data_IF_583097985143
#
_entry.id   IF_583097985143
#
_cell.length_a   1.000
_cell.length_b   1.000
_cell.length_c   1.000
_cell.angle_alpha   90.00
_cell.angle_beta   90.00
_cell.angle_gamma   90.00
#
_symmetry.space_group_name_H-M   'P 1'
#
loop_
_entity.id
_entity.type
_entity.pdbx_description
1 polymer ?
#
# COMPACT_ATOMS: atom_id res chain seq x y z
N UNK A 1 -19.56 -1.10 4.01
CA UNK A 1 -18.78 -0.95 3.24
C UNK A 1 -18.53 -0.01 2.51
N UNK A 2 -17.75 0.95 2.95
CA UNK A 2 -17.44 2.55 2.52
C UNK A 2 -15.85 2.07 1.73
N UNK A 3 -15.27 2.17 0.31
CA UNK A 3 -14.69 1.90 -0.29
C UNK A 3 -14.19 3.53 -0.27
N UNK A 4 -13.27 3.57 0.18
CA UNK A 4 -12.25 4.96 -0.18
C UNK A 4 -12.13 5.36 -1.74
N UNK A 5 -12.57 6.38 -2.03
CA UNK A 5 -12.21 6.56 -3.32
C UNK A 5 -10.55 7.26 -3.52
N UNK A 6 -9.89 7.43 -4.00
CA UNK A 6 -9.10 8.09 -4.47
C UNK A 6 -8.88 8.45 -5.60
N UNK A 7 -9.60 9.74 -5.97
CA UNK A 7 -9.38 10.29 -7.17
C UNK A 7 -8.12 10.78 -7.67
N UNK A 8 -7.26 9.98 -8.56
CA UNK A 8 -6.26 10.23 -9.23
C UNK A 8 -6.87 10.89 -10.48
N UNK A 9 -5.76 12.07 -11.14
CA UNK A 9 -6.20 12.50 -12.30
C UNK A 9 -6.10 11.52 -13.46
N UNK A 10 -7.26 10.88 -13.86
CA UNK A 10 -6.75 10.14 -15.02
C UNK A 10 -6.25 11.10 -16.61
N UNK A 11 -4.67 10.83 -16.89
CA UNK A 11 -4.29 11.04 -18.19
C UNK A 11 -4.64 10.13 -19.00
N UNK A 12 -5.37 10.21 -20.05
CA UNK A 12 -5.45 9.34 -21.08
C UNK A 12 -4.57 9.20 -22.31
N UNK A 13 -3.56 8.45 -22.21
CA UNK A 13 -2.87 8.09 -23.23
C UNK A 13 -3.02 6.95 -24.19
N UNK A 14 -4.22 7.23 -24.95
CA UNK A 14 -4.70 6.33 -26.11
C UNK A 14 -3.67 6.08 -26.96
N UNK A 15 -2.54 5.54 -26.96
CA UNK A 15 -1.69 4.43 -27.89
C UNK A 15 -2.27 2.87 -28.65
N UNK A 16 -3.38 3.10 -29.25
CA UNK A 16 -3.68 1.87 -30.43
C UNK A 16 -2.64 1.26 -30.85
N UNK A 17 -1.80 0.05 -30.68
CA UNK A 17 -1.07 -0.22 -31.70
C UNK A 17 -1.24 -1.82 -31.51
N UNK A 18 -2.03 -1.93 -32.64
CA UNK A 18 -2.53 -3.03 -32.77
C UNK A 18 -1.52 -3.93 -34.00
N UNK A 19 -0.51 -4.36 -33.26
CA UNK A 19 0.27 -5.83 -33.62
C UNK A 19 0.04 -7.01 -33.12
N UNK A 20 -0.46 -7.84 -33.76
CA UNK A 20 -1.18 -9.23 -33.81
C UNK A 20 0.81 -10.02 -33.39
N UNK A 21 0.04 -10.08 -31.93
CA UNK A 21 1.66 -11.12 -31.48
C UNK A 21 0.65 -12.23 -31.12
N UNK A 22 1.43 -13.78 -31.72
CA UNK A 22 0.75 -14.79 -30.68
C UNK A 22 1.13 -14.69 -29.86
N UNK A 23 0.21 -15.20 -28.96
CA UNK A 23 0.49 -14.97 -27.45
C UNK A 23 1.31 -16.69 -26.91
N UNK A 24 2.67 -16.49 -26.91
CA UNK A 24 2.94 -17.67 -26.48
C UNK A 24 2.23 -17.40 -24.56
N UNK A 25 2.23 -18.38 -24.30
CA UNK A 25 1.54 -19.09 -22.91
C UNK A 25 2.66 -18.17 -22.19
N UNK A 26 2.86 -17.25 -21.88
CA UNK A 26 4.04 -16.23 -20.77
C UNK A 26 3.60 -17.30 -19.23
N UNK A 27 4.53 -17.59 -18.62
CA UNK A 27 4.28 -17.52 -17.59
C UNK A 27 4.51 -16.29 -16.84
N UNK A 28 3.07 -16.15 -15.53
CA UNK A 28 3.10 -14.98 -14.96
C UNK A 28 4.54 -14.45 -14.24
N UNK A 29 4.42 -13.04 -14.50
CA UNK A 29 5.35 -12.15 -13.92
C UNK A 29 5.20 -10.78 -13.70
N UNK A 30 6.70 -10.29 -12.98
CA UNK A 30 6.57 -8.57 -13.13
C UNK A 30 7.35 -8.40 -14.48
N UNK A 31 6.68 -7.08 -14.95
CA UNK A 31 6.78 -6.07 -15.73
C UNK A 31 7.28 -5.00 -15.67
N UNK A 32 8.41 -4.47 -16.08
CA UNK A 32 8.07 -2.71 -15.77
C UNK A 32 7.36 -2.38 -17.31
N UNK A 33 6.84 -1.03 -16.89
CA UNK A 33 6.31 -0.37 -18.04
C UNK A 33 6.75 1.56 -17.18
N UNK A 34 8.09 1.75 -18.03
CA UNK A 34 8.55 2.87 -18.17
C UNK A 34 8.84 2.81 -16.48
N UNK A 35 8.82 3.82 -15.71
CA UNK A 35 9.14 3.95 -13.95
C UNK A 35 8.27 3.20 -13.12
N UNK A 36 6.90 2.36 -13.31
CA UNK A 36 6.14 1.69 -12.77
C UNK A 36 6.14 0.11 -13.65
N UNK A 37 5.38 -0.66 -12.40
CA UNK A 37 5.52 -1.96 -12.04
C UNK A 37 4.20 -2.76 -12.54
N UNK A 38 4.04 -3.82 -13.31
CA UNK A 38 2.77 -4.42 -12.75
C UNK A 38 3.05 -5.86 -12.80
N UNK A 39 2.39 -6.62 -12.62
CA UNK A 39 2.07 -8.36 -13.15
C UNK A 39 1.16 -8.60 -13.74
N UNK A 40 2.37 -9.15 -14.66
CA UNK A 40 1.31 -10.16 -15.59
C UNK A 40 1.14 -11.56 -15.47
N UNK A 41 -0.09 -11.65 -15.22
CA UNK A 41 -1.01 -13.11 -15.45
C UNK A 41 -0.36 -13.98 -16.44
N UNK A 42 -0.92 -15.28 -16.76
CA UNK A 42 -1.03 -16.44 -17.20
C UNK A 42 -1.50 -15.74 -18.57
N UNK A 43 -2.77 -15.62 -18.68
CA UNK A 43 -3.60 -14.93 -19.43
C UNK A 43 -3.29 -13.77 -19.81
N UNK A 44 -2.00 -12.98 -19.85
CA UNK A 44 -1.68 -11.92 -20.46
C UNK A 44 -2.18 -10.58 -19.51
N UNK A 45 -3.55 -11.02 -18.72
CA UNK A 45 -3.95 -9.61 -18.10
C UNK A 45 -3.10 -9.24 -17.27
N UNK A 46 -3.47 -8.01 -16.51
CA UNK A 46 -2.68 -7.56 -15.28
C UNK A 46 -3.43 -7.68 -13.99
N UNK A 47 -2.67 -8.19 -13.22
CA UNK A 47 -3.09 -8.43 -11.56
C UNK A 47 -3.31 -6.86 -11.50
N UNK A 48 -4.82 -7.09 -10.31
CA UNK A 48 -5.41 -5.55 -9.72
C UNK A 48 -5.98 -5.79 -8.47
N UNK A 49 -5.81 -4.75 -7.63
CA UNK A 49 -7.06 -4.85 -6.58
C UNK A 49 -6.35 -5.48 -5.88
N UNK A 50 -4.92 -5.72 -5.13
CA UNK A 50 -4.59 -7.20 -4.17
C UNK A 50 -3.10 -7.27 -4.27
N UNK A 51 -3.09 -8.14 -3.16
CA UNK A 51 -1.63 -8.53 -2.81
C UNK A 51 -0.85 -8.90 -3.79
N UNK A 52 0.05 -9.18 -4.04
CA UNK A 52 1.11 -10.21 -4.50
C UNK A 52 2.71 -10.06 -4.19
N UNK A 53 2.33 -11.63 -3.52
CA UNK A 53 3.96 -12.09 -2.83
C UNK A 53 5.05 -12.38 -4.05
N UNK A 54 6.47 -12.11 -3.83
CA UNK A 54 7.14 -12.70 -4.65
C UNK A 54 8.46 -12.53 -3.22
N UNK A 55 8.63 -14.30 -3.56
CA UNK A 55 9.66 -14.60 -2.27
C UNK A 55 9.24 -14.16 -0.75
N UNK A 56 9.90 -13.47 -0.22
CA UNK A 56 9.58 -13.31 1.23
C UNK A 56 8.51 -11.61 1.36
N UNK A 57 8.41 -11.07 0.22
CA UNK A 57 8.04 -9.83 -0.06
C UNK A 57 6.76 -9.71 -0.25
N UNK A 58 5.91 -9.07 0.28
CA UNK A 58 4.82 -8.40 -0.43
C UNK A 58 4.34 -7.32 -1.22
N UNK A 59 3.43 -7.21 -2.12
CA UNK A 59 3.76 -6.26 -2.98
C UNK A 59 1.86 -5.71 -3.42
N UNK A 60 1.42 -4.70 -3.34
CA UNK A 60 0.19 -4.20 -3.89
C UNK A 60 0.34 -3.66 -4.80
N UNK A 61 -0.71 -4.23 -5.87
CA UNK A 61 -1.74 -3.71 -7.17
C UNK A 61 -2.81 -2.88 -6.89
N UNK A 62 -2.39 -1.98 -7.70
CA UNK A 62 -3.60 -1.07 -7.26
C UNK A 62 -5.13 -1.45 -8.73
N UNK A 63 -6.38 -0.27 -8.72
CA UNK A 63 -7.00 -0.81 -9.64
C UNK A 63 -7.03 -0.90 -10.91
N UNK A 64 -5.83 -0.06 -11.11
CA UNK A 64 -5.27 0.16 -12.74
C UNK A 64 -4.21 -1.00 -12.86
N UNK A 65 -4.16 -1.77 -12.03
CA UNK A 65 -2.68 -2.93 -11.91
C UNK A 65 -0.89 -2.38 -11.65
N UNK A 66 -1.08 -0.88 -11.21
CA UNK A 66 0.15 -0.56 -11.02
C UNK A 66 0.55 -0.40 -10.11
N UNK A 67 1.30 -1.52 -9.43
CA UNK A 67 2.28 -1.88 -8.51
C UNK A 67 2.87 -0.22 -7.32
N UNK A 68 2.06 -0.03 -6.01
CA UNK A 68 1.96 1.31 -5.22
C UNK A 68 3.06 0.85 -4.49
N UNK A 69 4.21 2.42 -4.18
CA UNK A 69 5.01 2.63 -3.73
C UNK A 69 4.99 4.06 -3.06
N UNK A 70 5.43 3.90 -1.94
CA UNK A 70 5.66 5.03 -0.86
C UNK A 70 4.34 5.52 -0.32
N UNK A 71 3.72 5.00 -0.07
CA UNK A 71 1.87 5.58 0.31
C UNK A 71 1.70 4.28 1.50
N UNK A 72 0.61 5.02 2.60
CA UNK A 72 -0.12 4.13 2.91
C UNK A 72 -1.40 3.20 2.67
N UNK A 73 -1.34 2.65 2.49
CA UNK A 73 -3.05 1.62 2.07
C UNK A 73 -3.80 1.31 3.42
N UNK A 74 -5.15 1.29 3.05
CA UNK A 74 -6.01 0.49 3.94
C UNK A 74 -6.46 -0.54 3.31
N UNK A 75 -6.49 -2.08 4.17
CA UNK A 75 -6.82 -3.51 3.63
C UNK A 75 -7.44 -3.68 4.77
N UNK A 76 -8.72 -4.41 4.56
CA UNK A 76 -9.77 -5.26 5.23
C UNK A 76 -9.50 -4.69 7.00
N UNK A 77 -9.77 -3.40 6.71
CA UNK A 77 -9.47 -2.50 7.88
C UNK A 77 -8.02 -2.24 8.58
N UNK A 78 -7.20 -2.51 7.89
CA UNK A 78 -6.08 -2.64 8.48
C UNK A 78 -5.30 -1.69 7.59
N UNK A 79 -4.10 -1.17 8.01
CA UNK A 79 -3.20 0.09 7.24
C UNK A 79 -1.73 -1.12 7.10
N UNK A 80 -1.07 -0.55 5.74
CA UNK A 80 -0.12 -0.86 5.65
C UNK A 80 1.28 -0.21 4.45
N UNK A 81 2.47 0.18 4.99
CA UNK A 81 2.89 1.00 4.19
C UNK A 81 3.90 -0.07 3.06
N UNK A 82 3.97 0.85 2.00
CA UNK A 82 4.65 0.37 0.53
C UNK A 82 5.83 1.02 0.46
N UNK A 83 7.15 0.77 0.93
CA UNK A 83 8.14 1.41 0.60
C UNK A 83 8.69 1.78 -0.86
N UNK A 84 9.25 2.22 -1.18
CA UNK A 84 10.14 3.20 -2.45
C UNK A 84 10.26 2.21 -3.33
N UNK A 85 10.60 0.99 -2.71
CA UNK A 85 10.52 -0.25 -3.91
C UNK A 85 9.26 -1.20 -4.00
N UNK A 86 8.16 -0.67 -3.34
CA UNK A 86 7.16 -1.14 -3.39
C UNK A 86 6.92 -2.33 -2.50
N UNK A 87 8.36 -2.40 -1.79
CA UNK A 87 7.65 -3.50 -0.65
C UNK A 87 6.88 -3.63 0.25
N UNK A 88 6.17 -4.11 1.14
CA UNK A 88 5.48 -4.06 1.99
C UNK A 88 6.46 -4.00 3.40
N UNK A 89 6.00 -2.73 4.00
CA UNK A 89 7.27 -2.47 5.28
C UNK A 89 6.75 -3.57 6.44
N UNK A 90 7.80 -4.21 7.25
CA UNK A 90 8.25 -4.81 8.29
C UNK A 90 8.44 -4.84 9.23
N UNK A 91 8.21 -5.01 10.99
CA UNK A 91 9.22 -4.65 11.95
C UNK A 91 9.89 -3.28 11.97
N UNK A 92 9.23 -1.88 11.68
CA UNK A 92 9.49 -0.65 11.22
C UNK A 92 9.01 0.66 11.48
N UNK A 93 9.88 1.49 12.27
CA UNK A 93 9.03 2.67 12.16
C UNK A 93 8.65 3.57 10.76
N UNK A 94 7.79 4.27 10.73
CA UNK A 94 7.57 5.32 9.75
C UNK A 94 7.08 6.34 10.08
N UNK A 95 7.44 7.87 9.71
CA UNK A 95 6.92 8.67 9.76
C UNK A 95 6.19 9.05 8.15
N UNK A 96 4.81 9.10 8.12
CA UNK A 96 4.39 9.80 6.99
C UNK A 96 3.64 10.98 7.40
N UNK A 97 3.69 11.73 6.18
CA UNK A 97 3.16 13.33 6.22
C UNK A 97 1.68 12.80 5.68
N UNK A 98 1.03 13.40 6.43
CA UNK A 98 -0.36 13.11 6.64
C UNK A 98 -0.93 13.20 5.16
N UNK A 99 -1.61 11.66 4.92
CA UNK A 99 -2.66 11.75 3.99
C UNK A 99 -3.73 12.53 3.72
N UNK A 100 -3.87 12.93 2.63
CA UNK A 100 -5.05 14.25 2.22
C UNK A 100 -6.04 13.70 3.00
N UNK A 101 -6.23 12.72 3.97
CA UNK A 101 -8.09 12.30 3.81
C UNK A 101 -7.55 12.90 5.82
N UNK A 102 -8.68 13.98 5.45
CA UNK A 102 -8.59 15.00 6.28
C UNK A 102 -10.13 15.13 6.74
N UNK A 103 -10.37 15.64 8.12
CA UNK A 103 -11.85 15.88 8.61
C UNK A 103 -11.64 15.97 9.90
N UNK A 104 -10.23 15.97 10.21
CA UNK A 104 -9.60 16.66 11.69
C UNK A 104 -8.16 17.16 11.89
N UNK A 105 -8.36 17.87 12.50
CA UNK A 105 -8.02 19.25 12.69
C UNK A 105 -6.45 19.51 12.82
N UNK A 106 -5.97 17.98 12.90
CA UNK A 106 -4.39 17.98 13.46
C UNK A 106 -3.77 18.39 11.93
N UNK A 107 -3.74 19.33 11.65
CA UNK A 107 -3.17 19.34 10.39
C UNK A 107 -1.55 19.88 11.21
N UNK A 108 -0.79 18.28 11.24
CA UNK A 108 0.49 18.52 11.45
C UNK A 108 1.35 17.93 10.39
N UNK A 109 2.45 17.99 10.50
CA UNK A 109 3.37 17.70 9.67
C UNK A 109 3.42 16.29 9.42
N UNK A 110 3.01 15.10 10.22
CA UNK A 110 2.56 13.57 10.08
C UNK A 110 2.79 12.83 10.69
N UNK A 111 2.66 11.88 11.21
CA UNK A 111 2.75 10.71 12.17
C UNK A 111 3.79 9.72 12.14
N UNK A 112 3.79 9.16 13.21
CA UNK A 112 4.60 8.10 13.48
C UNK A 112 3.63 7.07 13.39
N UNK A 113 4.12 5.91 12.61
CA UNK A 113 3.50 4.77 12.57
C UNK A 113 4.81 3.39 13.06
N UNK A 114 4.37 2.09 13.59
CA UNK A 114 4.89 0.89 13.62
C UNK A 114 4.18 0.27 13.03
N UNK A 115 4.86 -0.40 11.88
CA UNK A 115 4.21 -1.58 11.03
C UNK A 115 5.22 -3.13 12.05
N UNK A 116 4.12 -3.71 12.16
CA UNK A 116 4.46 -4.83 12.92
C UNK A 116 5.09 -6.14 11.09
N UNK A 117 5.56 -7.42 12.12
CA UNK A 117 6.29 -8.64 11.54
C UNK A 117 5.39 -9.29 10.00
N UNK A 118 3.94 -8.88 10.50
CA UNK A 118 2.80 -9.16 9.38
C UNK A 118 2.63 -7.98 8.64
N UNK A 119 3.54 -6.70 8.61
CA UNK A 119 3.23 -5.38 8.32
C UNK A 119 1.72 -4.61 8.24
N UNK A 120 1.03 -5.29 9.08
CA UNK A 120 -0.15 -3.88 9.75
C UNK A 120 0.46 -3.01 10.54
N UNK A 121 0.27 -1.68 10.43
CA UNK A 121 0.34 -0.96 11.58
C UNK A 121 -0.07 -1.78 12.72
N UNK A 122 -0.03 -0.96 13.92
CA UNK A 122 -0.34 -1.34 15.51
C UNK A 122 -1.23 -0.03 15.32
N UNK A 123 -2.37 -0.78 15.82
CA UNK A 123 -3.42 0.35 16.16
C UNK A 123 -4.61 0.42 17.32
N UNK A 124 -5.30 1.26 17.93
CA UNK A 124 -6.31 0.83 19.25
C UNK A 124 -7.16 0.08 18.63
N UNK A 125 -8.15 -0.76 18.88
CA UNK A 125 -9.44 -1.60 18.28
C UNK A 125 -10.85 -0.83 18.90
N UNK A 126 -10.70 0.36 18.92
CA UNK A 126 -11.67 1.14 18.96
C UNK A 126 -11.81 2.61 19.79
N UNK A 127 -12.09 4.02 20.49
CA UNK A 127 -12.04 4.48 20.65
C UNK A 127 -11.37 5.05 21.85
N UNK A 128 -10.64 3.75 22.42
CA UNK A 128 -9.55 4.50 23.42
C UNK A 128 -8.29 3.60 23.12
N UNK A 129 -7.17 5.12 22.80
CA UNK A 129 -5.84 4.62 22.56
C UNK A 129 -5.14 3.21 23.35
N UNK A 130 -4.27 2.81 22.97
CA UNK A 130 -4.12 1.33 23.48
C UNK A 130 -2.39 1.42 23.18
N UNK A 131 -2.07 0.94 25.04
CA UNK A 131 -0.06 0.45 25.17
C UNK A 131 0.13 -0.37 23.80
N UNK A 132 0.88 -0.54 23.57
CA UNK A 132 1.94 -1.08 22.99
C UNK A 132 3.44 -1.66 23.35
N UNK A 133 4.19 -2.31 23.17
CA UNK A 133 5.41 -2.73 23.57
C UNK A 133 6.15 -2.71 22.10
N UNK A 134 7.07 -1.87 21.86
CA UNK A 134 7.85 -2.08 20.79
C UNK A 134 9.38 -1.90 21.13
N UNK A 135 10.43 -3.14 21.03
CA UNK A 135 11.17 -3.66 22.08
C UNK A 135 10.95 -3.11 23.02
N UNK A 136 11.92 -2.39 24.24
CA UNK A 136 12.17 -2.21 25.19
C UNK A 136 10.74 -1.09 25.32
N UNK A 137 10.29 0.09 24.94
CA UNK A 137 9.54 0.60 25.27
C UNK A 137 7.97 0.38 24.97
N UNK A 138 7.35 1.50 25.81
CA UNK A 138 5.46 1.42 25.71
C UNK A 138 5.31 2.72 24.41
N UNK A 139 4.32 2.50 23.77
CA UNK A 139 4.11 3.42 23.20
C UNK A 139 2.28 3.48 22.77
N UNK A 140 1.97 4.54 22.80
CA UNK A 140 0.38 4.83 22.60
C UNK A 140 0.02 4.86 20.99
N UNK A 141 -0.94 3.98 20.36
CA UNK A 141 -1.76 4.06 19.30
C UNK A 141 -2.54 4.25 19.60
N UNK A 142 -3.30 5.48 18.29
CA UNK A 142 -4.93 5.75 18.09
C UNK A 142 -5.81 4.71 17.21
N UNK A 143 -6.64 4.76 17.21
CA UNK A 143 -7.29 3.83 15.90
C UNK A 143 -6.80 3.54 14.72
N UNK A 144 -6.29 4.87 14.26
CA UNK A 144 -5.67 5.05 13.14
C UNK A 144 -4.23 4.36 12.94
N UNK A 145 -3.88 4.18 13.98
CA UNK A 145 -2.09 3.76 13.75
C UNK A 145 -1.15 4.87 14.20
N UNK A 146 -1.47 6.10 14.38
CA UNK A 146 -0.30 7.31 14.31
C UNK A 146 -0.28 7.12 16.20
N UNK A 147 0.61 7.29 15.97
CA UNK A 147 1.51 7.24 17.29
C UNK A 147 1.06 8.28 18.33
N UNK A 148 0.86 8.40 19.51
CA UNK A 148 0.46 9.51 20.42
C UNK A 148 1.85 10.00 21.27
N UNK A 149 1.96 9.06 21.68
CA UNK A 149 3.18 9.15 22.77
C UNK A 149 4.00 7.99 23.38
#
# INVERSE_FOLDING_TARGET
MKKANFCYAVLTASAVLTLGTVFSASAAQWQALGDEWVYVQNDGEYFKDGWKQDGNLYYYLGSDGIMLRRTLIEDDDNYYYLGSSGAMATNVWKFIQNPEWQGDELVGEGSWYYFGSNGKAIKSDGSKAKVYEVGDKKYVFDHYGRMMS
#
